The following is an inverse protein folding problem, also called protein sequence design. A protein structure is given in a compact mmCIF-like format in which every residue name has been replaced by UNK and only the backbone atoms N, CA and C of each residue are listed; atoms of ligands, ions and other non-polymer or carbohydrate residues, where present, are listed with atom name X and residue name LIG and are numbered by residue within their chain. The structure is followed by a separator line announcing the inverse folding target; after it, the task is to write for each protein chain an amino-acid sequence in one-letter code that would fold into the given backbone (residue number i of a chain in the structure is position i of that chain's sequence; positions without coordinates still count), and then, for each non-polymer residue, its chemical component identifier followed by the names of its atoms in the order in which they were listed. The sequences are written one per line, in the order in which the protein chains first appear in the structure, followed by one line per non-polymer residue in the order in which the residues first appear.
data_IF_536309152538
#
_entry.id   IF_536309152538
#
_cell.length_a   1.000
_cell.length_b   1.000
_cell.length_c   1.000
_cell.angle_alpha   90.00
_cell.angle_beta   90.00
_cell.angle_gamma   90.00
#
_symmetry.space_group_name_H-M   'P 1'
#
loop_
_entity.id
_entity.type
_entity.pdbx_description
1 polymer ?
#
# COMPACT_ATOMS: atom_id res chain seq x y z
N UNK A 1 26.45 33.94 -76.26
CA UNK A 1 26.05 32.85 -77.16
C UNK A 1 25.45 31.96 -75.77
N UNK A 2 23.67 31.75 -75.73
CA UNK A 2 22.78 31.44 -74.92
C UNK A 2 22.35 30.20 -74.77
N UNK A 3 22.69 29.81 -73.77
CA UNK A 3 22.26 27.98 -73.37
C UNK A 3 21.17 28.30 -72.70
N UNK A 4 19.86 27.97 -72.91
CA UNK A 4 18.32 27.86 -72.58
C UNK A 4 18.72 26.59 -71.94
N UNK A 5 18.33 26.41 -70.73
CA UNK A 5 17.96 25.25 -69.72
C UNK A 5 16.67 25.14 -69.22
N UNK A 6 15.95 24.05 -70.15
CA UNK A 6 14.47 23.46 -69.92
C UNK A 6 14.01 23.01 -68.67
N UNK A 7 12.92 23.47 -67.75
CA UNK A 7 12.51 23.07 -66.97
C UNK A 7 11.36 21.92 -67.58
N UNK A 8 11.83 20.26 -66.76
CA UNK A 8 10.82 19.69 -66.60
C UNK A 8 10.27 19.01 -65.00
N UNK A 9 8.51 19.78 -65.12
CA UNK A 9 8.61 19.32 -63.96
C UNK A 9 7.79 17.48 -64.60
N UNK A 10 7.51 16.85 -63.90
CA UNK A 10 7.33 15.58 -63.58
C UNK A 10 6.22 15.55 -62.32
N UNK A 11 4.81 15.42 -62.66
CA UNK A 11 3.73 15.20 -61.82
C UNK A 11 3.64 13.93 -61.66
N UNK A 12 3.79 13.29 -61.40
CA UNK A 12 2.58 11.93 -60.60
C UNK A 12 1.95 11.64 -59.79
N UNK A 13 1.15 11.59 -60.24
CA UNK A 13 -0.73 11.54 -59.29
C UNK A 13 -0.61 10.00 -59.81
N UNK A 14 -0.61 8.57 -58.80
CA UNK A 14 -0.90 7.79 -58.73
C UNK A 14 -1.89 7.08 -57.43
N UNK A 15 -2.90 7.18 -57.32
CA UNK A 15 -3.93 6.79 -55.92
C UNK A 15 -3.08 4.98 -55.19
N UNK A 16 -3.07 4.92 -54.07
CA UNK A 16 -2.53 3.63 -53.49
C UNK A 16 -3.17 3.83 -51.98
N UNK A 17 -4.68 3.84 -51.49
CA UNK A 17 -5.27 3.44 -50.61
C UNK A 17 -4.91 2.35 -50.72
N UNK A 18 -4.18 1.33 -49.72
CA UNK A 18 -4.58 -0.07 -48.87
C UNK A 18 -4.90 0.49 -47.27
N UNK A 19 -5.80 0.85 -46.44
CA UNK A 19 -6.45 0.00 -45.60
C UNK A 19 -5.25 0.23 -44.72
N UNK A 20 -4.86 0.23 -44.17
CA UNK A 20 -3.50 -0.01 -42.74
C UNK A 20 -4.28 0.97 -41.98
N UNK A 21 -5.30 0.81 -41.08
CA UNK A 21 -5.53 1.04 -40.10
C UNK A 21 -4.14 1.46 -39.37
N UNK A 22 -4.02 2.97 -38.79
CA UNK A 22 -3.20 2.67 -37.85
C UNK A 22 -3.53 2.47 -36.35
N UNK A 23 -3.26 0.91 -36.27
CA UNK A 23 -3.29 0.51 -34.97
C UNK A 23 -1.99 1.24 -34.36
N UNK A 24 -2.45 2.30 -34.06
CA UNK A 24 -1.06 2.81 -32.99
C UNK A 24 -2.07 2.46 -31.78
N UNK A 25 -1.71 1.15 -31.70
CA UNK A 25 -1.18 0.50 -30.43
C UNK A 25 -0.09 0.70 -29.70
N UNK A 26 -0.78 1.86 -29.10
CA UNK A 26 0.36 2.44 -27.92
C UNK A 26 0.32 1.12 -27.11
N UNK A 27 1.75 1.10 -26.76
CA UNK A 27 2.06 -0.03 -25.84
C UNK A 27 2.03 0.75 -24.47
N UNK A 28 0.42 0.71 -23.93
CA UNK A 28 0.36 0.51 -22.97
C UNK A 28 0.60 -1.22 -22.18
N UNK A 29 1.76 -1.21 -22.20
CA UNK A 29 2.28 -2.19 -21.27
C UNK A 29 2.77 -1.25 -19.96
N UNK A 30 1.90 -0.84 -19.66
CA UNK A 30 2.38 -0.91 -18.12
C UNK A 30 3.51 -1.58 -17.40
N UNK A 31 4.15 -1.04 -17.52
CA UNK A 31 5.89 -1.37 -17.26
C UNK A 31 5.65 -2.30 -16.19
N UNK A 32 5.13 -1.62 -15.24
CA UNK A 32 4.60 -2.28 -13.49
C UNK A 32 3.76 -3.48 -13.80
N UNK A 33 3.25 -3.95 -14.53
CA UNK A 33 1.91 -4.66 -14.41
C UNK A 33 2.65 -6.00 -15.23
N UNK A 34 3.55 -6.45 -15.73
CA UNK A 34 4.44 -6.80 -16.90
C UNK A 34 4.04 -8.12 -16.73
N UNK A 35 4.06 -8.85 -15.05
CA UNK A 35 3.56 -10.47 -14.85
C UNK A 35 2.33 -10.30 -14.58
N UNK A 36 1.29 -9.55 -14.36
CA UNK A 36 -0.34 -9.70 -13.69
C UNK A 36 -0.76 -9.78 -14.95
N UNK A 37 -0.38 -9.77 -16.38
CA UNK A 37 -1.52 -9.28 -17.39
C UNK A 37 -1.99 -8.66 -17.56
N UNK A 38 -3.70 -8.34 -17.48
CA UNK A 38 -4.60 -7.92 -17.17
C UNK A 38 -5.29 -7.12 -15.81
N UNK A 39 -4.29 -7.96 -15.25
CA UNK A 39 -4.98 -7.88 -13.51
C UNK A 39 -4.23 -6.42 -13.23
N UNK A 40 -4.19 -6.59 -11.66
CA UNK A 40 -3.46 -5.61 -11.10
C UNK A 40 -2.66 -5.72 -10.11
N UNK A 41 -1.06 -5.49 -10.23
CA UNK A 41 -0.14 -5.56 -9.19
C UNK A 41 -0.30 -4.85 -8.59
N UNK A 42 -0.11 -5.55 -7.56
CA UNK A 42 -0.54 -4.94 -5.73
C UNK A 42 0.78 -5.48 -4.99
N UNK A 43 1.82 -4.41 -4.69
CA UNK A 43 3.20 -5.07 -4.39
C UNK A 43 3.62 -3.55 -2.91
N UNK A 44 4.68 -4.29 -2.31
CA UNK A 44 4.49 -3.28 -0.89
C UNK A 44 5.78 -3.79 0.00
N UNK A 45 5.57 -4.12 1.08
CA UNK A 45 6.45 -4.44 2.14
C UNK A 45 5.45 -4.56 3.44
N UNK A 46 5.80 -5.63 3.93
CA UNK A 46 5.70 -5.60 5.94
C UNK A 46 6.99 -5.44 5.96
N UNK A 47 7.19 -4.73 7.09
CA UNK A 47 8.64 -4.41 7.89
C UNK A 47 8.26 -5.12 9.13
N UNK A 48 9.09 -4.72 10.35
CA UNK A 48 9.08 -4.93 11.74
C UNK A 48 8.71 -3.29 12.12
N UNK A 49 7.88 -3.16 13.38
CA UNK A 49 7.60 -2.01 13.76
C UNK A 49 8.72 -1.25 13.97
N UNK A 50 9.81 -1.22 14.43
CA UNK A 50 11.26 -0.72 14.71
C UNK A 50 11.39 -0.54 13.73
N UNK A 51 11.47 -1.19 12.41
CA UNK A 51 12.17 -0.82 11.10
C UNK A 51 12.34 0.89 10.72
N UNK A 52 13.78 1.55 10.64
CA UNK A 52 14.01 2.61 10.31
C UNK A 52 14.55 3.05 8.78
N UNK A 53 14.59 4.50 8.80
CA UNK A 53 15.26 4.20 7.03
C UNK A 53 16.45 3.98 7.63
N UNK A 54 17.34 4.52 8.50
CA UNK A 54 18.61 3.81 8.64
C UNK A 54 18.83 2.49 8.69
N UNK A 55 17.78 1.58 9.48
CA UNK A 55 17.73 0.11 9.81
C UNK A 55 16.86 -0.47 9.21
N UNK A 56 16.44 -0.69 7.64
CA UNK A 56 15.38 -1.57 7.77
C UNK A 56 15.47 -2.93 8.24
N UNK A 57 14.09 -3.06 8.43
CA UNK A 57 13.66 -4.67 8.62
C UNK A 57 12.47 -5.24 7.79
N UNK A 58 12.78 -6.07 7.15
CA UNK A 58 11.57 -6.62 6.80
C UNK A 58 10.89 -8.21 7.02
N UNK A 59 9.87 -8.30 6.58
CA UNK A 59 9.59 -9.56 7.19
C UNK A 59 9.38 -10.90 6.60
N UNK A 60 10.07 -11.81 6.84
CA UNK A 60 9.68 -12.83 6.46
C UNK A 60 8.85 -13.91 6.46
N UNK A 61 8.13 -14.23 5.15
CA UNK A 61 6.81 -15.52 5.37
C UNK A 61 5.52 -14.59 5.99
N UNK A 62 5.29 -14.10 5.88
CA UNK A 62 4.35 -13.50 6.28
C UNK A 62 3.37 -13.49 4.95
N UNK A 63 1.99 -14.33 5.16
CA UNK A 63 1.26 -14.69 3.81
C UNK A 63 0.07 -13.37 3.93
N UNK A 64 0.04 -13.17 2.51
CA UNK A 64 -1.37 -12.42 2.38
C UNK A 64 -2.29 -13.42 1.18
N UNK A 65 -3.50 -12.92 1.42
CA UNK A 65 -4.40 -14.15 0.88
C UNK A 65 -5.84 -13.05 0.71
N UNK A 66 -6.60 -12.75 -0.33
CA UNK A 66 -7.54 -12.43 -0.42
C UNK A 66 -7.93 -12.28 -2.01
N UNK A 67 -9.56 -11.84 -2.50
CA UNK A 67 -9.81 -11.39 -3.96
C UNK A 67 -8.86 -12.51 -4.87
N UNK A 68 -9.04 -14.11 -4.36
CA UNK A 68 -8.51 -15.24 -4.96
C UNK A 68 -7.43 -15.03 -5.63
N UNK A 69 -6.04 -14.17 -5.15
CA UNK A 69 -5.00 -14.10 -5.41
C UNK A 69 -4.08 -14.57 -3.71
N UNK A 70 -2.83 -15.33 -3.64
CA UNK A 70 -2.30 -15.61 -2.20
C UNK A 70 -0.81 -14.90 -2.47
N UNK A 71 0.21 -14.77 -1.69
CA UNK A 71 1.98 -14.41 -1.95
C UNK A 71 1.92 -14.61 -0.48
N UNK A 72 3.19 -14.93 -0.03
CA UNK A 72 4.04 -14.81 0.97
C UNK A 72 5.57 -13.84 0.88
N UNK A 73 5.85 -12.87 1.90
CA UNK A 73 6.73 -12.02 1.85
C UNK A 73 8.15 -12.97 1.57
N UNK A 74 9.15 -12.62 1.21
CA UNK A 74 10.54 -12.23 0.47
C UNK A 74 10.92 -11.72 2.13
N UNK A 75 12.94 -12.25 2.45
CA UNK A 75 13.13 -11.87 3.62
C UNK A 75 13.65 -10.78 3.82
N UNK A 76 13.02 -9.59 2.59
CA UNK A 76 13.21 -8.28 2.82
C UNK A 76 12.22 -7.40 2.89
N UNK A 77 10.28 -8.44 3.56
CA UNK A 77 9.36 -7.56 3.64
C UNK A 77 8.54 -7.90 2.81
N UNK A 78 9.40 -8.02 0.85
CA UNK A 78 8.41 -7.83 -0.24
C UNK A 78 7.58 -8.78 -0.44
N UNK A 79 6.43 -8.78 -1.42
CA UNK A 79 5.27 -9.68 -1.97
C UNK A 79 4.98 -8.89 -3.30
N UNK A 80 4.68 -9.61 -3.79
CA UNK A 80 3.89 -9.33 -5.43
C UNK A 80 2.81 -10.16 -5.49
N UNK A 81 1.66 -9.03 -5.65
CA UNK A 81 -0.24 -10.03 -5.89
C UNK A 81 -0.43 -9.82 -7.12
N UNK A 82 -1.02 -10.82 -8.30
CA UNK A 82 -2.30 -10.18 -8.52
C UNK A 82 -3.60 -9.57 -9.04
N UNK A 83 -4.08 -8.83 -8.44
CA UNK A 83 -5.37 -8.85 -8.50
C UNK A 83 -6.07 -8.24 -9.20
N UNK A 84 -8.01 -8.89 -9.26
CA UNK A 84 -8.63 -8.84 -10.21
C UNK A 84 -8.90 -6.92 -10.36
N UNK A 85 -8.44 -6.75 -11.59
CA UNK A 85 -9.09 -5.27 -11.85
C UNK A 85 -10.35 -4.56 -11.88
N UNK A 86 -11.46 -5.41 -11.30
CA UNK A 86 -12.54 -5.22 -11.15
C UNK A 86 -13.31 -4.87 -9.95
N UNK A 87 -11.98 -4.92 -9.10
CA UNK A 87 -12.59 -4.91 -7.40
C UNK A 87 -11.65 -3.59 -6.95
N UNK A 88 -13.07 -2.28 -7.00
CA UNK A 88 -12.08 -1.42 -6.36
C UNK A 88 -11.28 -1.08 -5.31
N UNK A 89 -11.57 -1.92 -4.06
CA UNK A 89 -10.96 -2.48 -3.00
C UNK A 89 -10.88 -3.50 -2.48
N UNK A 90 -9.97 -4.18 -2.72
CA UNK A 90 -9.86 -5.31 -1.76
C UNK A 90 -9.20 -5.63 -0.98
N UNK A 91 -9.75 -6.56 0.24
CA UNK A 91 -9.07 -7.03 1.66
C UNK A 91 -8.17 -8.06 1.54
N UNK A 92 -7.30 -8.18 1.70
CA UNK A 92 -6.41 -9.34 1.88
C UNK A 92 -6.34 -9.45 3.58
N UNK A 93 -6.61 -10.74 3.88
CA UNK A 93 -6.34 -11.04 4.93
C UNK A 93 -4.11 -10.96 5.37
N UNK A 94 -3.56 -10.58 6.07
CA UNK A 94 -2.27 -10.85 6.44
C UNK A 94 -2.20 -11.62 7.73
N UNK A 95 -1.58 -12.62 7.35
CA UNK A 95 -1.42 -13.60 8.58
C UNK A 95 0.34 -13.49 8.87
N UNK A 96 0.51 -13.47 9.95
CA UNK A 96 2.09 -13.25 10.46
C UNK A 96 2.65 -14.63 10.36
N UNK A 97 3.68 -14.55 10.13
CA UNK A 97 4.75 -16.13 10.34
C UNK A 97 5.01 -16.48 11.39
N UNK A 98 4.97 -17.29 11.28
CA UNK A 98 4.90 -18.63 12.72
C UNK A 98 6.87 -18.21 13.15
N UNK A 99 7.45 -17.87 12.54
CA UNK A 99 8.76 -17.72 13.01
C UNK A 99 9.36 -16.68 13.82
N UNK A 100 10.15 -16.44 14.59
CA UNK A 100 10.65 -15.52 15.26
C UNK A 100 10.90 -14.29 14.63
N UNK A 101 11.11 -13.00 15.25
CA UNK A 101 11.38 -11.61 14.67
C UNK A 101 12.91 -11.77 14.68
N UNK A 102 13.26 -11.55 13.11
CA UNK A 102 14.66 -11.81 12.59
C UNK A 102 15.24 -10.27 13.14
N UNK A 103 14.32 -9.40 13.07
CA UNK A 103 14.69 -7.66 13.81
C UNK A 103 14.74 -7.56 15.10
N UNK A 104 14.38 -7.75 16.05
CA UNK A 104 14.09 -7.48 17.42
C UNK A 104 15.04 -7.88 18.39
N UNK A 105 15.82 -7.05 19.44
CA UNK A 105 16.66 -7.55 20.49
C UNK A 105 15.99 -7.70 21.68
N UNK A 106 14.67 -8.42 21.29
CA UNK A 106 13.95 -9.39 22.37
C UNK A 106 13.63 -10.43 21.45
N UNK A 107 13.42 -11.52 21.33
CA UNK A 107 13.20 -12.51 20.45
C UNK A 107 11.46 -12.74 21.10
N UNK A 108 11.11 -13.11 19.50
CA UNK A 108 9.46 -12.72 20.03
C UNK A 108 8.81 -12.86 18.96
N UNK A 109 7.39 -13.37 18.38
CA UNK A 109 6.49 -14.02 17.36
C UNK A 109 5.77 -12.49 17.16
N UNK A 110 5.53 -12.43 15.81
CA UNK A 110 4.34 -11.72 15.38
C UNK A 110 3.13 -12.20 15.46
N UNK A 111 2.37 -11.92 15.84
CA UNK A 111 0.79 -12.33 16.84
C UNK A 111 -0.40 -11.45 16.32
N UNK A 112 -0.14 -10.37 16.07
CA UNK A 112 -1.61 -10.17 15.27
C UNK A 112 -1.72 -9.68 13.94
N UNK A 113 -2.62 -10.54 13.39
CA UNK A 113 -2.96 -10.66 12.33
C UNK A 113 -3.86 -9.19 11.45
N UNK A 114 -3.37 -9.50 10.51
CA UNK A 114 -3.92 -7.65 9.90
C UNK A 114 -5.02 -8.13 8.91
N UNK A 115 -5.44 -6.69 8.21
CA UNK A 115 -6.48 -6.67 7.04
C UNK A 115 -5.48 -5.65 6.40
N UNK A 116 -5.22 -6.11 4.76
CA UNK A 116 -4.51 -5.14 3.71
C UNK A 116 -5.03 -4.86 2.97
N UNK A 117 -5.29 -3.60 3.33
CA UNK A 117 -6.17 -2.79 2.62
C UNK A 117 -5.14 -2.43 0.72
N UNK A 118 -6.08 -3.12 -0.34
CA UNK A 118 -5.17 -2.57 -1.72
C UNK A 118 -6.46 -2.02 -2.26
N UNK A 119 -6.29 -0.39 -2.49
CA UNK A 119 -7.39 0.48 -3.48
C UNK A 119 -6.97 0.41 -4.33
N UNK A 120 -7.60 0.00 -5.51
CA UNK A 120 -7.07 0.27 -7.03
C UNK A 120 -6.84 2.09 -7.05
N UNK A 121 -7.39 2.79 -6.97
CA UNK A 121 -7.22 3.95 -6.86
C UNK A 121 -5.55 4.25 -6.70
N UNK A 122 -5.32 3.73 -5.56
CA UNK A 122 -4.11 4.18 -5.27
C UNK A 122 -2.71 3.66 -5.78
N UNK A 123 -3.11 2.21 -5.80
CA UNK A 123 -2.12 1.38 -7.10
C UNK A 123 -1.52 2.16 -8.02
N UNK A 124 -3.06 1.96 -9.56
CA UNK A 124 -2.75 2.52 -10.66
C UNK A 124 -1.97 4.05 -10.57
N UNK A 125 -2.34 4.85 -9.35
CA UNK A 125 -1.98 5.91 -9.21
C UNK A 125 0.08 5.82 -8.96
N UNK A 126 0.76 4.44 -8.78
CA UNK A 126 1.66 3.76 -8.75
C UNK A 126 2.14 4.13 -7.02
N UNK A 127 1.77 4.07 -5.86
CA UNK A 127 1.48 4.25 -4.71
C UNK A 127 1.63 2.73 -4.19
N UNK A 128 2.95 3.39 -3.47
CA UNK A 128 3.54 2.35 -2.79
C UNK A 128 3.23 1.80 -1.28
N UNK A 129 2.81 0.12 -1.20
CA UNK A 129 2.14 -0.18 0.29
C UNK A 129 3.26 -0.10 0.90
N UNK A 130 2.81 0.06 2.18
CA UNK A 130 3.62 -0.58 3.45
C UNK A 130 2.94 -0.72 4.87
N UNK A 131 3.34 -1.99 5.53
CA UNK A 131 2.23 -2.41 6.57
C UNK A 131 3.70 -2.40 7.58
N UNK A 132 3.12 -2.61 8.93
CA UNK A 132 4.12 -2.85 9.90
C UNK A 132 3.74 -3.81 10.91
N UNK A 133 4.51 -4.77 11.37
CA UNK A 133 3.86 -5.69 12.40
C UNK A 133 4.76 -5.48 13.67
N UNK A 134 4.23 -6.25 14.77
CA UNK A 134 5.11 -5.93 16.07
C UNK A 134 4.90 -7.05 16.81
N UNK A 135 6.24 -7.42 16.72
CA UNK A 135 6.07 -8.51 17.72
C UNK A 135 5.43 -7.99 19.15
N UNK A 136 5.26 -9.77 19.69
CA UNK A 136 3.80 -9.69 20.58
C UNK A 136 4.60 -8.83 22.10
N UNK A 137 6.70 -8.89 22.16
CA UNK A 137 6.91 -8.28 23.20
C UNK A 137 7.17 -7.00 22.96
N UNK A 138 7.03 -6.28 21.44
CA UNK A 138 7.27 -5.07 21.44
C UNK A 138 6.25 -4.53 21.31
N UNK A 139 4.63 -5.01 20.75
CA UNK A 139 3.52 -4.90 21.18
C UNK A 139 2.89 -3.85 22.78
N UNK A 140 3.55 -5.00 23.88
CA UNK A 140 3.50 -4.33 24.89
C UNK A 140 4.14 -3.10 25.29
N UNK A 141 6.06 -3.18 24.77
CA UNK A 141 6.42 -2.19 25.31
C UNK A 141 5.60 -0.59 24.91
N UNK A 142 5.81 -0.74 23.55
CA UNK A 142 4.73 0.06 22.46
C UNK A 142 3.85 1.02 23.40
N UNK A 143 2.79 -0.30 23.12
CA UNK A 143 1.56 0.42 24.08
C UNK A 143 2.25 1.29 25.08
N UNK A 144 2.58 0.65 26.23
CA UNK A 144 3.14 0.91 28.01
C UNK A 144 3.75 2.57 27.57
N UNK A 145 4.82 2.72 26.22
CA UNK A 145 5.32 3.82 26.21
C UNK A 145 4.84 4.86 26.00
N UNK A 146 3.51 4.69 25.16
CA UNK A 146 2.26 5.56 24.74
C UNK A 146 1.22 5.42 25.79
N UNK A 147 1.39 5.37 26.96
CA UNK A 147 0.60 5.25 27.94
C UNK A 147 -0.48 4.90 27.64
N UNK A 148 -1.07 3.62 27.10
CA UNK A 148 -2.41 2.81 26.74
C UNK A 148 -1.45 1.44 27.30
N UNK A 149 -2.90 0.29 26.83
CA UNK A 149 -3.16 -1.05 27.13
C UNK A 149 -3.26 -1.60 26.20
N UNK A 150 -2.83 -2.40 25.62
CA UNK A 150 -3.54 -3.02 24.34
C UNK A 150 -4.55 -3.93 24.57
N UNK A 151 -5.20 -3.75 23.82
CA UNK A 151 -6.91 -4.27 23.87
C UNK A 151 -7.23 -5.12 22.54
N UNK A 152 -7.14 -6.68 22.79
CA UNK A 152 -7.99 -7.57 21.90
C UNK A 152 -9.34 -7.56 20.93
N UNK A 153 -9.92 -6.90 22.00
CA UNK A 153 -11.23 -6.37 21.44
C UNK A 153 -11.38 -5.85 20.61
N UNK A 154 -10.62 -4.81 20.69
CA UNK A 154 -10.21 -3.57 19.67
C UNK A 154 -9.47 -4.11 18.14
N UNK A 155 -10.35 -3.21 17.54
CA UNK A 155 -9.28 -2.85 16.21
C UNK A 155 -8.70 -1.85 16.29
N UNK A 156 -6.91 -2.23 15.67
CA UNK A 156 -6.21 -1.61 15.20
C UNK A 156 -6.30 -0.22 13.72
N UNK A 157 -5.42 0.45 13.39
CA UNK A 157 -5.55 0.69 12.03
C UNK A 157 -4.20 1.88 11.73
N UNK A 158 -3.08 1.16 10.85
CA UNK A 158 -2.31 2.12 10.64
C UNK A 158 -2.25 2.65 8.79
N UNK A 159 -2.13 3.46 9.29
CA UNK A 159 -1.78 4.45 7.76
C UNK A 159 -0.48 4.75 7.04
N UNK A 160 -0.53 4.05 5.73
CA UNK A 160 1.01 4.69 5.73
C UNK A 160 0.78 5.75 4.84
N UNK A 161 1.12 7.11 4.58
CA UNK A 161 0.80 7.93 3.72
C UNK A 161 2.52 8.27 2.63
N UNK A 162 2.20 7.58 1.55
CA UNK A 162 2.92 7.46 0.28
C UNK A 162 3.14 9.16 -0.50
N UNK A 163 4.00 9.42 -0.18
CA UNK A 163 4.79 10.99 -0.57
C UNK A 163 5.16 11.69 1.12
N UNK A 164 4.76 12.98 0.80
CA UNK A 164 5.06 13.96 2.03
C UNK A 164 4.13 13.85 3.27
N UNK A 165 4.92 13.45 4.61
CA UNK A 165 4.05 13.82 5.74
C UNK A 165 2.91 14.42 5.93
N UNK A 166 1.63 14.07 5.87
CA UNK A 166 0.27 14.61 6.33
C UNK A 166 -0.48 14.28 7.95
N UNK A 167 -1.92 15.13 7.64
CA UNK A 167 -2.26 14.98 8.92
C UNK A 167 -3.45 13.91 8.44
N UNK A 168 -3.46 12.72 9.28
CA UNK A 168 -4.46 11.79 9.31
C UNK A 168 -5.75 11.22 10.28
N UNK A 169 -6.78 11.37 10.00
CA UNK A 169 -7.78 11.05 11.23
C UNK A 169 -8.59 9.63 10.87
N UNK A 170 -9.02 9.45 11.69
CA UNK A 170 -10.50 9.04 11.61
C UNK A 170 -11.83 9.20 12.37
N UNK A 171 -13.03 8.72 11.92
CA UNK A 171 -14.11 9.04 12.63
C UNK A 171 -14.66 8.36 13.96
N UNK A 172 -14.05 6.98 13.67
CA UNK A 172 -13.93 5.74 14.93
C UNK A 172 -13.23 6.37 16.39
N UNK A 173 -13.76 6.04 17.50
CA UNK A 173 -12.98 6.24 18.79
C UNK A 173 -12.22 5.62 18.69
N UNK A 174 -10.69 6.11 19.13
CA UNK A 174 -9.65 5.40 19.65
C UNK A 174 -8.67 6.23 20.87
N UNK A 175 -7.79 4.85 20.75
CA UNK A 175 -6.64 5.69 22.30
C UNK A 175 -5.47 6.83 21.32
N UNK A 176 -4.96 7.45 21.87
CA UNK A 176 -4.00 8.48 21.30
C UNK A 176 -2.94 8.19 19.76
N UNK A 177 -3.24 8.67 19.43
CA UNK A 177 -2.54 8.73 17.77
C UNK A 177 -1.38 8.52 17.88
N UNK A 178 -0.30 7.80 17.38
CA UNK A 178 1.06 7.71 17.51
C UNK A 178 1.19 7.65 15.56
N UNK A 179 2.36 8.67 15.19
CA UNK A 179 2.55 9.19 14.29
C UNK A 179 4.27 8.43 14.63
N UNK A 180 5.18 7.74 13.26
CA UNK A 180 6.27 7.86 12.56
C UNK A 180 6.74 8.66 11.92
N UNK A 181 8.11 8.78 12.39
CA UNK A 181 8.90 10.10 11.79
C UNK A 181 9.53 9.76 10.66
N UNK A 182 10.15 8.75 10.84
CA UNK A 182 10.90 7.82 9.77
C UNK A 182 11.89 7.11 11.05
N UNK A 183 12.14 7.59 12.31
CA UNK A 183 13.40 7.21 12.83
C UNK A 183 12.00 6.76 13.99
N UNK A 184 11.50 7.38 14.62
CA UNK A 184 10.65 7.10 15.98
C UNK A 184 9.51 7.76 15.93
N UNK A 185 8.54 6.57 16.74
CA UNK A 185 6.54 7.13 17.21
C UNK A 185 7.09 8.24 18.22
N UNK A 186 5.76 9.05 17.95
CA UNK A 186 5.44 9.65 19.11
C UNK A 186 4.18 10.09 18.94
N UNK A 187 3.82 10.78 20.32
CA UNK A 187 2.15 10.88 20.10
C UNK A 187 1.81 11.74 18.46
N UNK A 188 0.76 12.13 17.60
CA UNK A 188 0.80 12.92 17.21
C UNK A 188 -0.03 12.18 16.03
N UNK A 189 -0.73 13.00 14.66
CA UNK A 189 -1.07 12.46 13.62
C UNK A 189 -0.74 12.48 12.07
N UNK A 190 0.39 13.37 12.41
CA UNK A 190 1.06 13.49 11.08
C UNK A 190 2.47 12.99 11.06
N UNK A 191 2.68 12.08 10.07
CA UNK A 191 3.73 11.22 10.02
C UNK A 191 4.03 10.82 8.50
N UNK A 192 4.82 9.76 8.32
CA UNK A 192 4.81 8.61 7.09
C UNK A 192 3.91 7.71 7.59
N UNK A 193 3.94 6.95 8.75
CA UNK A 193 3.19 6.59 9.38
C UNK A 193 2.21 6.80 10.18
N UNK A 194 0.77 6.73 10.59
CA UNK A 194 0.34 6.92 11.47
C UNK A 194 -0.37 5.72 11.99
N UNK A 195 -0.51 5.61 13.16
CA UNK A 195 -1.21 4.41 14.15
C UNK A 195 -2.24 5.08 14.97
N UNK A 196 -3.53 3.79 14.94
CA UNK A 196 -4.38 4.43 15.32
C UNK A 196 -4.85 3.37 16.77
N UNK A 197 -4.38 3.62 17.66
CA UNK A 197 -4.35 2.24 18.76
C UNK A 197 -6.17 2.18 19.30
N UNK A 198 -6.31 0.70 19.39
CA UNK A 198 -7.51 0.42 20.07
C UNK A 198 -8.89 1.32 20.03
N UNK A 199 -9.01 1.43 18.34
CA UNK A 199 -10.04 1.67 17.82
C UNK A 199 -11.56 1.13 18.04
N UNK A 200 -12.10 1.78 18.55
CA UNK A 200 -13.70 1.08 18.61
C UNK A 200 -14.76 0.83 17.91
N UNK A 201 -14.89 -0.73 18.10
CA UNK A 201 -15.41 -1.89 16.82
C UNK A 201 -16.20 -2.30 16.73
N UNK A 202 -18.25 -2.41 16.84
CA UNK A 202 -18.58 -3.69 17.22
C UNK A 202 -18.62 -5.07 17.07
N UNK A 203 -19.45 -5.76 18.27
CA UNK A 203 -18.93 -6.93 18.03
C UNK A 203 -19.25 -7.84 16.66
N UNK A 204 -18.63 -8.50 15.70
CA UNK A 204 -18.09 -8.43 14.80
C UNK A 204 -17.50 -7.75 13.58
N UNK A 205 -17.08 -6.69 13.96
CA UNK A 205 -16.47 -5.72 12.99
C UNK A 205 -17.36 -4.64 12.67
N UNK A 206 -16.66 -3.50 11.46
CA UNK A 206 -17.00 -2.45 10.94
C UNK A 206 -16.30 -1.50 10.41
N UNK A 207 -16.76 -0.61 10.00
CA UNK A 207 -15.96 0.37 9.13
C UNK A 207 -15.36 1.82 9.95
N UNK A 208 -14.72 2.43 9.52
CA UNK A 208 -14.20 3.88 10.08
C UNK A 208 -14.06 4.83 8.56
N UNK A 209 -14.22 5.92 8.54
CA UNK A 209 -13.80 7.03 7.06
C UNK A 209 -12.49 7.84 7.82
N UNK A 210 -11.73 7.31 6.96
CA UNK A 210 -9.98 7.83 6.96
C UNK A 210 -10.35 8.96 6.15
N UNK A 211 -9.95 9.79 6.75
CA UNK A 211 -9.52 11.65 6.01
C UNK A 211 -8.14 11.59 6.24
N UNK A 212 -7.07 12.69 5.21
CA UNK A 212 -6.27 13.35 4.96
C UNK A 212 -6.49 14.63 4.51
N UNK A 213 -5.50 15.58 5.77
CA UNK A 213 -5.83 16.67 5.45
C UNK A 213 -5.12 17.26 3.79
N UNK A 214 -5.57 17.86 3.33
CA UNK A 214 -5.00 18.47 1.71
C UNK A 214 -5.92 17.53 1.05
N UNK A 215 -6.45 16.41 1.54
CA UNK A 215 -6.50 15.25 0.36
C UNK A 215 -5.55 14.31 0.37
N UNK A 216 -5.94 13.45 -0.02
CA UNK A 216 -5.26 12.04 -0.70
C UNK A 216 -6.06 11.17 -1.58
N UNK A 217 -5.07 10.22 -2.38
CA UNK A 217 -6.14 9.06 -3.07
C UNK A 217 -5.96 7.91 -2.02
N UNK A 218 -6.99 7.26 -1.89
CA UNK A 218 -6.96 5.65 -0.94
C UNK A 218 -7.73 6.64 0.34
N UNK A 219 -8.59 7.49 0.44
CA UNK A 219 -9.00 8.02 1.72
C UNK A 219 -10.80 7.82 1.43
N UNK A 220 -11.74 7.65 2.70
CA UNK A 220 -12.99 6.97 2.38
C UNK A 220 -12.86 5.81 4.09
N UNK A 221 -14.75 5.00 3.27
CA UNK A 221 -14.48 4.40 4.29
C UNK A 221 -13.34 2.50 4.26
N UNK A 222 -12.86 2.52 5.56
CA UNK A 222 -12.16 1.01 5.39
C UNK A 222 -12.37 0.37 6.51
N UNK A 223 -12.08 -0.73 6.24
CA UNK A 223 -12.91 -1.73 7.00
C UNK A 223 -11.91 -1.89 8.66
N UNK A 224 -12.69 -2.32 9.89
CA UNK A 224 -12.37 -2.65 11.22
C UNK A 224 -12.72 -3.89 11.44
N UNK A 225 -12.13 -4.61 12.12
CA UNK A 225 -11.70 -6.38 13.04
C UNK A 225 -11.48 -5.93 14.11
N UNK A 226 -12.13 -6.87 15.23
CA UNK A 226 -11.51 -6.97 16.55
C UNK A 226 -10.39 -7.48 16.52
N UNK A 227 -9.31 -7.21 17.26
CA UNK A 227 -7.86 -8.20 17.27
C UNK A 227 -7.21 -8.22 15.93
N UNK A 228 -7.27 -7.04 15.20
CA UNK A 228 -6.73 -7.01 13.67
C UNK A 228 -6.57 -5.51 13.39
N UNK A 229 -4.92 -5.72 12.79
CA UNK A 229 -4.72 -4.39 12.60
C UNK A 229 -4.98 -4.09 10.90
N UNK A 230 -5.72 -3.02 10.46
CA UNK A 230 -5.85 -2.61 8.98
C UNK A 230 -4.82 -1.87 8.58
N UNK A 231 -4.24 -2.17 7.86
CA UNK A 231 -3.27 -1.74 7.01
C UNK A 231 -3.37 -0.65 5.68
N UNK A 232 -3.52 0.62 5.84
CA UNK A 232 -4.07 1.41 4.44
C UNK A 232 -2.89 2.28 3.79
N UNK A 233 -3.05 2.10 2.51
CA UNK A 233 -1.83 3.30 2.19
C UNK A 233 -2.70 4.66 1.47
N UNK A 234 -2.43 5.30 1.51
CA UNK A 234 -2.93 6.82 0.51
C UNK A 234 -2.07 7.73 0.29
N UNK A 235 -2.06 7.73 -0.88
CA UNK A 235 -1.25 8.42 -1.95
C UNK A 235 -1.62 9.92 -1.90
N UNK A 236 -0.30 10.89 -1.21
CA UNK A 236 -0.63 12.39 -1.15
C UNK A 236 0.04 13.32 -2.48
N UNK A 237 -0.98 13.86 -2.98
CA UNK A 237 -0.42 14.57 -3.93
C UNK A 237 0.61 15.90 -3.52
#
# INVERSE_FOLDING_TARGET
MQLRLVLAVVVVAACGDDGGSAIDATPTVDIDNGSCGDQLRFTGELVDWDSTDAMFCGINDADLQGGGAMDSTSPNGRFDLCLPRSMQVTQLDVTPPAGMSACTMQSSTYALPGIAVANQAVILAGGFWSGRLFTSARQQSFFQSAGLVFDQAKAHVLVHVDGPPRGVAITATHGTTQAFSGTAWAAGEIGRDVFFPNVDVGVGGGSTTLNVVGGAIGTGSIPLSPGKITYVTVRAQ
#
